data_IF_637629232563
#
_entry.id   IF_637629232563
#
_cell.length_a   1.000
_cell.length_b   1.000
_cell.length_c   1.000
_cell.angle_alpha   90.00
_cell.angle_beta   90.00
_cell.angle_gamma   90.00
#
_symmetry.space_group_name_H-M   'P 1'
#
loop_
_entity.id
_entity.type
_entity.pdbx_description
1 polymer ?
#
# COMPACT_ATOMS: atom_id res chain seq x y z
N UNK A 1 -13.01 7.54 1.35
CA UNK A 1 -12.00 8.08 1.08
C UNK A 1 -10.81 6.40 0.34
N UNK A 2 -10.13 6.93 -0.60
CA UNK A 2 -9.17 5.68 -1.20
C UNK A 2 -8.08 6.28 -1.46
N UNK A 3 -6.69 6.20 -1.61
CA UNK A 3 -5.76 6.78 -1.89
C UNK A 3 -4.61 5.23 -2.40
N UNK A 4 -3.08 5.49 -3.25
CA UNK A 4 -2.33 4.46 -3.34
C UNK A 4 -1.48 5.19 -3.76
N UNK A 5 -0.14 4.29 -3.24
CA UNK A 5 1.34 4.87 -3.43
C UNK A 5 2.11 3.06 -4.02
N UNK A 6 2.35 3.58 -5.65
CA UNK A 6 2.69 2.48 -5.84
C UNK A 6 1.87 2.28 -7.48
N UNK A 7 2.32 0.67 -7.98
CA UNK A 7 1.76 0.75 -9.40
C UNK A 7 1.11 -0.54 -9.47
N UNK A 8 0.23 -0.13 -10.41
CA UNK A 8 -0.29 -2.03 -10.68
C UNK A 8 0.60 -2.86 -12.02
N UNK A 9 0.96 -3.78 -11.94
CA UNK A 9 1.57 -4.31 -12.81
C UNK A 9 0.75 -4.35 -14.04
N UNK A 10 1.44 -4.50 -15.50
CA UNK A 10 0.76 -4.79 -16.91
C UNK A 10 -0.41 -4.19 -16.86
N UNK A 11 -0.23 -2.24 -16.25
CA UNK A 11 -1.46 -1.94 -16.28
C UNK A 11 -2.38 -1.91 -17.47
N UNK A 12 -1.65 -1.53 -19.17
CA UNK A 12 -1.84 -1.56 -20.05
C UNK A 12 -3.26 -2.38 -20.68
N UNK A 13 -3.04 -3.74 -20.34
CA UNK A 13 -3.55 -5.12 -20.27
C UNK A 13 -4.69 -5.16 -19.01
N UNK A 14 -4.57 -5.04 -17.73
CA UNK A 14 -4.94 -5.13 -16.50
C UNK A 14 -6.48 -4.37 -16.56
N UNK A 15 -5.74 -2.82 -16.99
CA UNK A 15 -7.07 -2.23 -17.37
C UNK A 15 -8.20 -2.69 -17.71
N UNK A 16 -8.16 -2.81 -19.09
CA UNK A 16 -9.39 -3.80 -19.62
C UNK A 16 -10.15 -4.54 -19.00
N UNK A 17 -9.88 -5.81 -18.07
CA UNK A 17 -9.92 -6.88 -17.41
C UNK A 17 -10.71 -6.23 -15.80
N UNK A 18 -9.95 -5.25 -15.46
CA UNK A 18 -10.85 -4.68 -14.29
C UNK A 18 -12.28 -3.70 -14.89
N UNK A 19 -12.42 -3.51 -15.69
CA UNK A 19 -13.40 -2.36 -16.14
C UNK A 19 -14.50 -3.72 -16.60
N UNK A 20 -14.32 -4.54 -17.27
CA UNK A 20 -15.08 -5.64 -17.47
C UNK A 20 -15.44 -6.17 -16.14
N UNK A 21 -14.33 -6.60 -15.42
CA UNK A 21 -14.84 -7.52 -13.53
C UNK A 21 -15.85 -6.21 -12.64
N UNK A 22 -16.05 -4.81 -13.01
CA UNK A 22 -16.67 -4.05 -12.34
C UNK A 22 -17.64 -3.70 -12.77
N UNK A 23 -18.71 -3.50 -11.70
CA UNK A 23 -20.38 -3.34 -11.94
C UNK A 23 -20.66 -2.00 -12.78
N UNK A 24 -21.05 -2.10 -13.33
CA UNK A 24 -21.70 -0.50 -14.39
C UNK A 24 -21.55 0.65 -13.49
N UNK A 25 -22.34 0.48 -12.71
CA UNK A 25 -22.20 1.66 -11.06
C UNK A 25 -20.88 2.10 -11.20
N UNK A 26 -20.00 1.16 -10.32
CA UNK A 26 -18.68 1.72 -10.60
C UNK A 26 -17.98 2.28 -11.66
N UNK A 27 -18.04 1.32 -12.84
CA UNK A 27 -17.54 1.70 -14.41
C UNK A 27 -18.00 3.21 -14.54
N UNK A 28 -18.98 3.84 -13.99
CA UNK A 28 -19.47 4.88 -14.86
C UNK A 28 -19.10 5.94 -13.34
N UNK A 29 -18.41 5.56 -12.78
CA UNK A 29 -18.13 6.65 -11.57
C UNK A 29 -16.95 6.76 -11.48
N UNK A 30 -16.14 6.54 -12.96
CA UNK A 30 -14.48 6.66 -13.41
C UNK A 30 -14.36 7.75 -14.22
N UNK A 31 -13.77 8.53 -13.57
CA UNK A 31 -13.38 9.92 -14.41
C UNK A 31 -11.93 10.10 -15.28
N UNK A 32 -10.85 9.34 -14.53
CA UNK A 32 -9.44 9.24 -15.11
C UNK A 32 -8.93 8.06 -15.70
N UNK A 33 -8.09 8.46 -15.52
CA UNK A 33 -6.92 6.86 -16.29
C UNK A 33 -6.00 6.13 -15.18
N UNK A 34 -5.97 6.62 -14.36
CA UNK A 34 -4.91 6.30 -12.98
C UNK A 34 -5.11 5.08 -12.61
N UNK A 35 -4.30 3.81 -12.26
CA UNK A 35 -4.52 2.45 -11.56
C UNK A 35 -5.17 2.43 -10.70
N UNK A 36 -4.96 3.85 -9.52
CA UNK A 36 -5.28 4.12 -8.27
C UNK A 36 -7.10 4.12 -8.83
N UNK A 37 -7.39 4.79 -9.35
CA UNK A 37 -9.12 4.85 -9.27
C UNK A 37 -9.86 3.71 -9.52
N UNK A 38 -9.25 3.25 -10.58
CA UNK A 38 -9.91 1.68 -11.29
C UNK A 38 -9.40 0.48 -9.84
N UNK A 39 -8.58 1.02 -9.26
CA UNK A 39 -8.12 0.11 -8.11
C UNK A 39 -9.16 0.51 -6.68
N UNK A 40 -9.80 1.50 -6.92
CA UNK A 40 -10.82 2.22 -5.88
C UNK A 40 -12.37 1.47 -6.64
N UNK A 41 -12.47 1.24 -7.46
CA UNK A 41 -13.68 1.18 -8.06
C UNK A 41 -13.76 -0.21 -8.05
N UNK A 42 -12.71 -1.35 -8.47
CA UNK A 42 -12.65 -2.25 -8.10
C UNK A 42 -13.03 -2.64 -6.63
N UNK A 43 -12.17 -1.99 -5.45
CA UNK A 43 -12.77 -2.09 -4.31
C UNK A 43 -14.58 -1.67 -3.63
N UNK A 44 -14.85 -0.97 -4.34
CA UNK A 44 -16.21 -0.42 -4.10
C UNK A 44 -17.29 -1.90 -4.74
N UNK A 45 -17.04 -2.32 -5.56
CA UNK A 45 -17.11 -2.96 -6.44
C UNK A 45 -17.82 -4.42 -5.37
N UNK A 46 -16.06 -4.63 -5.07
CA UNK A 46 -15.99 -5.75 -4.13
C UNK A 46 -16.80 -5.54 -2.79
N UNK A 47 -17.00 -4.44 -2.31
CA UNK A 47 -18.01 -4.17 -0.92
C UNK A 47 -19.22 -4.58 -1.65
N UNK A 48 -19.93 -4.07 -2.65
CA UNK A 48 -21.26 -4.03 -2.79
C UNK A 48 -21.42 -5.75 -3.56
N UNK A 49 -20.48 -6.41 -3.72
CA UNK A 49 -20.72 -7.58 -4.00
C UNK A 49 -20.26 -9.22 -3.10
N UNK A 50 -19.52 -8.53 -1.96
CA UNK A 50 -19.65 -8.49 -0.52
C UNK A 50 -20.95 -8.16 -0.21
N UNK A 51 -22.27 -7.62 -0.13
CA UNK A 51 -23.65 -7.31 0.37
C UNK A 51 -23.68 -5.87 1.17
N UNK A 52 -22.29 -5.49 1.00
CA UNK A 52 -21.95 -3.71 1.65
C UNK A 52 -22.41 -2.88 0.42
N UNK A 53 -23.63 -1.68 0.17
CA UNK A 53 -23.79 -1.19 -0.65
C UNK A 53 -22.58 0.03 0.14
N UNK A 54 -21.88 0.48 -1.17
CA UNK A 54 -21.04 2.07 -1.00
C UNK A 54 -22.08 2.90 -0.70
N UNK A 55 -23.30 3.24 -0.57
CA UNK A 55 -24.14 4.32 -0.95
C UNK A 55 -25.12 4.32 -0.26
N UNK A 56 -25.13 3.18 0.77
CA UNK A 56 -26.39 2.95 2.09
C UNK A 56 -26.14 3.62 2.66
N UNK A 57 -27.36 4.76 3.34
CA UNK A 57 -27.12 5.49 4.37
C UNK A 57 -26.77 5.00 5.52
N UNK A 58 -26.88 3.81 6.20
CA UNK A 58 -26.38 3.05 7.08
C UNK A 58 -25.10 3.12 7.45
N UNK A 59 -23.89 2.86 6.06
CA UNK A 59 -22.73 2.57 6.07
C UNK A 59 -21.92 4.22 5.84
N UNK A 60 -22.65 4.95 5.56
CA UNK A 60 -22.09 5.79 5.78
C UNK A 60 -22.09 6.79 6.98
N UNK A 61 -23.09 6.69 8.06
CA UNK A 61 -23.42 7.26 9.17
C UNK A 61 -22.66 6.18 10.16
N UNK A 62 -22.65 4.50 9.78
CA UNK A 62 -22.04 3.54 11.12
C UNK A 62 -20.78 3.03 10.06
N UNK A 63 -20.14 3.33 9.16
CA UNK A 63 -18.97 2.62 8.82
C UNK A 63 -19.32 1.44 8.21
N UNK A 64 -18.49 0.27 7.83
CA UNK A 64 -18.80 -0.96 7.01
C UNK A 64 -18.73 -1.68 7.92
N UNK A 65 -17.34 -1.04 9.11
CA UNK A 65 -16.57 -2.10 10.25
C UNK A 65 -15.23 -2.88 9.45
N UNK A 66 -14.30 -1.99 10.38
CA UNK A 66 -12.86 -2.48 9.93
C UNK A 66 -12.42 -4.11 8.84
N UNK A 67 -13.59 -4.96 9.93
CA UNK A 67 -12.98 -6.30 9.25
C UNK A 67 -13.62 -6.69 7.91
N UNK A 68 -14.85 -5.66 7.53
CA UNK A 68 -15.27 -6.03 6.24
C UNK A 68 -14.47 -4.65 5.30
N UNK A 69 -14.36 -3.65 5.64
CA UNK A 69 -13.47 -2.89 5.01
C UNK A 69 -11.69 -3.91 3.89
N UNK A 70 -11.07 -4.74 5.49
CA UNK A 70 -9.85 -5.06 5.75
C UNK A 70 -10.28 -6.03 4.25
N UNK A 71 -11.03 -7.21 4.66
CA UNK A 71 -11.89 -8.29 3.28
C UNK A 71 -12.05 -7.69 2.23
N UNK A 72 -12.80 -6.97 1.89
CA UNK A 72 -12.89 -6.02 0.63
C UNK A 72 -11.38 -5.68 0.02
N UNK A 73 -9.93 -4.73 0.88
CA UNK A 73 -9.20 -4.81 0.17
C UNK A 73 -8.60 -5.86 0.17
N UNK A 74 -8.18 -6.93 0.82
CA UNK A 74 -7.81 -8.38 0.03
C UNK A 74 -8.19 -8.88 -1.13
N UNK A 75 -9.63 -8.82 -1.01
CA UNK A 75 -10.48 -8.82 -2.35
C UNK A 75 -9.76 -8.73 -3.39
N UNK A 76 -9.75 -7.20 -3.75
CA UNK A 76 -9.25 -6.26 -4.63
C UNK A 76 -7.90 -6.44 -4.72
N UNK A 77 -7.38 -7.09 -3.61
CA UNK A 77 -5.37 -7.02 -3.99
C UNK A 77 -5.12 -8.36 -4.82
N UNK A 78 -6.41 -9.64 -4.49
CA UNK A 78 -6.27 -11.25 -4.93
C UNK A 78 -6.99 -10.92 -6.43
N UNK A 79 -7.92 -9.97 -6.70
CA UNK A 79 -8.42 -9.67 -8.10
C UNK A 79 -7.57 -9.19 -8.79
N UNK A 80 -6.69 -8.50 -8.47
CA UNK A 80 -5.96 -7.27 -9.58
C UNK A 80 -4.39 -8.55 -9.90
N UNK A 81 -3.79 -9.04 -8.75
CA UNK A 81 -3.36 -10.24 -8.88
C UNK A 81 -3.54 -11.04 -9.78
N UNK A 82 -5.07 -11.43 -9.85
CA UNK A 82 -5.57 -12.96 -10.70
C UNK A 82 -5.46 -12.06 -12.27
N UNK A 83 -5.50 -10.52 -12.64
CA UNK A 83 -5.79 -10.17 -13.46
C UNK A 83 -4.21 -10.22 -14.43
N UNK A 84 -3.61 -9.69 -13.25
CA UNK A 84 -1.74 -9.84 -13.57
C UNK A 84 -1.05 -10.93 -14.31
N UNK A 85 -1.47 -11.68 -13.19
CA UNK A 85 -1.05 -13.28 -13.46
C UNK A 85 -1.87 -13.96 -14.90
N UNK A 86 -3.25 -14.05 -15.22
CA UNK A 86 -3.64 -14.12 -16.60
C UNK A 86 -3.32 -13.24 -18.05
N UNK A 87 -3.00 -12.06 -17.41
CA UNK A 87 -1.98 -11.18 -18.84
C UNK A 87 -1.61 -12.32 -19.41
N UNK A 88 -1.51 -12.86 -20.60
CA UNK A 88 -0.38 -13.76 -21.95
C UNK A 88 0.63 -13.19 -21.69
N UNK A 89 1.97 -14.58 -22.16
CA UNK A 89 3.36 -14.03 -21.97
C UNK A 89 3.91 -13.22 -23.33
N UNK A 90 2.81 -13.37 -24.17
CA UNK A 90 3.29 -12.73 -25.75
C UNK A 90 3.12 -11.03 -25.50
N UNK A 91 2.40 -10.67 -24.77
CA UNK A 91 2.13 -9.56 -24.60
C UNK A 91 2.83 -8.19 -23.37
N UNK A 92 3.44 -9.43 -22.82
CA UNK A 92 4.39 -9.41 -22.00
C UNK A 92 6.40 -8.61 -22.59
N UNK A 93 5.86 -7.73 -22.97
CA UNK A 93 7.12 -6.81 -23.18
C UNK A 93 8.15 -6.92 -22.04
N UNK A 94 9.94 -7.31 -22.20
CA UNK A 94 10.89 -7.19 -21.52
C UNK A 94 10.41 -5.92 -20.43
N UNK A 95 10.54 -5.03 -21.37
CA UNK A 95 10.58 -3.45 -20.00
C UNK A 95 9.02 -3.58 -19.62
N UNK A 96 8.20 -4.36 -19.16
CA UNK A 96 6.78 -4.36 -18.85
C UNK A 96 7.05 -4.65 -17.40
N UNK A 97 7.01 -4.18 -16.09
CA UNK A 97 6.64 -4.85 -14.89
C UNK A 97 6.00 -5.77 -14.78
N UNK A 98 6.28 -6.74 -14.03
CA UNK A 98 5.67 -7.96 -13.53
C UNK A 98 5.17 -8.04 -12.69
N UNK A 99 5.55 -6.76 -11.42
CA UNK A 99 5.48 -6.90 -10.09
C UNK A 99 4.52 -5.33 -9.80
N UNK A 100 3.21 -5.48 -8.58
CA UNK A 100 2.70 -4.43 -8.45
C UNK A 100 3.55 -3.70 -7.17
N UNK A 101 3.05 -2.90 -6.96
CA UNK A 101 3.26 -2.40 -5.54
C UNK A 101 2.06 -1.30 -4.94
N UNK A 102 1.45 -2.22 -3.96
CA UNK A 102 -0.16 -1.99 -3.84
C UNK A 102 -0.18 -1.64 -2.23
N UNK A 103 0.36 -0.59 -1.95
CA UNK A 103 0.40 0.43 -0.74
C UNK A 103 -0.84 1.41 -0.91
N UNK A 104 -2.11 1.13 -0.57
CA UNK A 104 -3.50 1.29 -0.44
C UNK A 104 -3.74 1.98 0.66
N UNK A 105 -4.15 2.87 0.84
CA UNK A 105 -5.00 3.17 2.20
C UNK A 105 -6.37 3.72 1.59
N UNK A 106 -7.47 3.22 2.44
CA UNK A 106 -8.77 3.03 2.43
C UNK A 106 -9.86 3.94 3.85
N UNK A 107 -10.71 4.74 3.94
CA UNK A 107 -11.30 4.87 5.10
C UNK A 107 -12.35 5.07 4.79
N UNK A 108 -13.61 4.50 5.61
CA UNK A 108 -15.25 4.91 5.22
C UNK A 108 -15.85 5.95 6.86
N UNK A 109 -14.33 6.93 7.19
CA UNK A 109 -14.65 7.88 8.10
C UNK A 109 -14.53 6.99 9.85
N UNK A 110 -15.07 5.98 9.66
CA UNK A 110 -14.88 5.39 11.26
C UNK A 110 -13.20 4.71 10.86
N UNK A 111 -13.20 4.05 10.14
CA UNK A 111 -11.53 2.85 10.27
C UNK A 111 -11.22 3.15 8.70
N UNK A 112 -9.85 3.26 9.05
CA UNK A 112 -8.46 3.17 8.26
C UNK A 112 -8.07 1.85 8.00
N UNK A 113 -7.98 1.34 7.10
CA UNK A 113 -7.38 0.07 6.61
C UNK A 113 -6.30 0.73 5.11
N UNK A 114 -5.03 0.51 5.75
CA UNK A 114 -3.75 0.59 4.53
C UNK A 114 -2.86 -1.19 4.23
N UNK A 115 -2.37 -1.34 3.60
CA UNK A 115 -1.60 -2.18 2.71
C UNK A 115 -0.25 -1.79 2.54
N UNK A 116 0.85 -2.44 3.28
CA UNK A 116 2.38 -2.42 2.50
C UNK A 116 2.33 -3.72 1.93
N UNK A 117 1.95 -3.93 0.36
CA UNK A 117 2.27 -4.98 -0.26
C UNK A 117 3.32 -4.94 -1.34
N UNK A 118 3.99 -5.74 -1.93
CA UNK A 118 4.31 -6.55 -3.18
C UNK A 118 4.21 -7.93 -4.12
N UNK A 119 3.49 -7.73 -4.66
CA UNK A 119 3.78 -9.09 -5.69
C UNK A 119 5.08 -9.76 -6.29
N UNK A 120 5.98 -10.12 -5.17
CA UNK A 120 7.29 -10.40 -5.24
C UNK A 120 7.58 -11.02 -3.82
N UNK A 121 7.92 -12.58 -3.96
CA UNK A 121 9.11 -12.63 -2.49
C UNK A 121 10.02 -12.07 -2.24
N UNK A 122 10.92 -11.91 -4.04
CA UNK A 122 12.16 -10.74 -3.26
C UNK A 122 12.43 -10.08 -3.33
N UNK A 123 11.23 -8.71 -3.75
CA UNK A 123 11.28 -7.24 -3.34
C UNK A 123 10.64 -7.12 -2.14
N UNK A 124 11.19 -5.98 -1.33
CA UNK A 124 10.14 -5.38 -0.61
C UNK A 124 9.52 -4.44 -1.22
N UNK A 125 8.26 -3.87 -0.41
CA UNK A 125 7.18 -3.20 -0.78
C UNK A 125 7.78 -1.81 -0.12
N UNK A 126 7.62 -0.61 -1.34
CA UNK A 126 6.99 0.47 -0.67
C UNK A 126 7.15 1.34 0.71
N UNK A 127 7.47 1.75 1.14
CA UNK A 127 7.91 1.95 2.63
C UNK A 127 6.33 2.34 3.19
N UNK A 128 6.38 1.68 4.66
CA UNK A 128 4.99 2.30 5.06
C UNK A 128 5.43 2.28 6.53
N UNK A 129 5.40 3.91 7.25
CA UNK A 129 5.80 3.54 8.95
C UNK A 129 4.17 3.97 9.27
N UNK A 130 3.94 3.53 10.88
CA UNK A 130 2.93 4.41 11.76
C UNK A 130 3.43 4.77 13.06
N UNK A 131 3.14 5.43 13.40
CA UNK A 131 2.94 6.52 15.22
C UNK A 131 1.66 6.39 15.12
N UNK A 132 1.74 6.44 16.83
CA UNK A 132 0.75 6.17 17.50
C UNK A 132 1.05 6.98 19.02
N UNK A 133 -0.18 7.99 19.38
CA UNK A 133 0.11 8.17 20.94
C UNK A 133 -1.21 9.38 21.33
N UNK A 134 -1.05 10.53 22.16
CA UNK A 134 -1.95 10.82 22.97
C UNK A 134 -2.11 12.55 22.27
N UNK A 135 -1.40 12.94 21.39
CA UNK A 135 -1.52 14.16 21.25
C UNK A 135 -0.57 14.42 20.32
N UNK A 136 -0.48 15.15 19.32
CA UNK A 136 0.52 15.79 18.18
C UNK A 136 1.44 17.25 18.75
N UNK A 137 2.32 18.09 18.63
CA UNK A 137 2.36 19.23 19.38
C UNK A 137 3.64 19.59 18.59
N UNK A 138 3.78 20.71 18.08
CA UNK A 138 4.83 20.84 18.22
C UNK A 138 5.51 20.97 19.06
N UNK A 139 6.89 21.10 18.74
CA UNK A 139 8.15 21.03 19.81
C UNK A 139 8.57 22.14 20.05
N UNK A 140 10.06 22.38 20.39
CA UNK A 140 10.72 23.77 20.69
C UNK A 140 10.67 24.85 19.55
N UNK A 141 11.45 24.11 18.24
CA UNK A 141 11.09 24.97 17.15
C UNK A 141 9.87 24.90 16.17
N UNK A 142 10.22 26.38 15.10
CA UNK A 142 9.10 26.40 14.32
C UNK A 142 9.00 25.11 13.61
N UNK A 143 8.23 24.56 12.89
CA UNK A 143 7.97 23.34 11.88
C UNK A 143 8.42 21.93 12.83
N UNK A 144 9.03 21.44 14.34
CA UNK A 144 9.36 20.63 14.71
C UNK A 144 8.09 20.16 15.39
N UNK A 145 7.71 19.08 14.59
CA UNK A 145 6.50 18.23 15.21
C UNK A 145 6.98 17.16 16.35
N UNK A 146 6.42 16.63 17.21
CA UNK A 146 6.77 15.01 18.10
C UNK A 146 5.33 14.42 18.36
N UNK A 147 5.42 13.68 18.52
CA UNK A 147 4.18 12.41 19.07
C UNK A 147 4.53 11.85 20.43
N UNK A 148 3.20 12.79 21.27
CA UNK A 148 3.63 12.64 22.69
C UNK A 148 2.39 11.26 23.00
N UNK A 149 2.98 10.53 24.15
CA UNK A 149 2.65 9.46 24.50
C UNK A 149 2.13 9.47 26.03
N UNK A 150 1.52 9.89 26.50
CA UNK A 150 0.93 10.22 28.13
C UNK A 150 0.29 9.04 28.96
N UNK A 151 -0.04 7.89 28.20
CA UNK A 151 -0.73 6.57 28.29
C UNK A 151 -0.93 5.67 26.94
N UNK A 152 -1.09 4.68 27.94
CA UNK A 152 -1.22 3.59 26.77
C UNK A 152 -1.92 3.58 25.98
N UNK A 153 -3.21 4.94 25.63
CA UNK A 153 -3.41 5.35 24.29
C UNK A 153 -3.30 5.38 23.04
N UNK A 154 -3.94 5.69 21.95
CA UNK A 154 -3.48 5.65 20.60
C UNK A 154 -4.50 6.98 20.29
N UNK A 155 -4.94 7.47 21.13
CA UNK A 155 -5.77 8.80 20.22
C UNK A 155 -5.85 9.52 19.07
N UNK A 156 -4.17 9.43 18.38
CA UNK A 156 -3.53 9.90 17.06
C UNK A 156 -2.58 8.92 16.75
N UNK A 157 -2.84 8.21 15.39
CA UNK A 157 -2.30 7.65 14.60
C UNK A 157 -2.44 7.80 13.20
N UNK A 158 -0.54 8.41 13.37
CA UNK A 158 -0.38 8.78 12.27
C UNK A 158 0.22 7.77 11.33
N UNK A 159 0.29 7.35 9.39
CA UNK A 159 0.23 6.28 8.80
C UNK A 159 1.08 7.25 7.67
N UNK A 160 2.45 7.39 7.64
CA UNK A 160 3.24 7.87 6.29
C UNK A 160 4.24 6.35 5.28
N UNK A 161 4.55 7.27 4.16
CA UNK A 161 5.93 6.58 3.30
C UNK A 161 6.86 6.73 4.33
N UNK A 162 7.38 8.04 4.95
CA UNK A 162 8.28 7.97 5.69
C UNK A 162 8.24 8.89 7.19
N UNK A 163 9.01 8.42 8.33
CA UNK A 163 8.88 9.55 9.18
C UNK A 163 8.90 10.95 9.25
N UNK A 164 7.56 11.48 9.62
CA UNK A 164 7.87 13.02 9.60
C UNK A 164 7.91 13.88 10.76
N UNK A 165 9.18 12.83 11.23
CA UNK A 165 9.56 13.36 13.36
C UNK A 165 10.99 13.48 12.91
N UNK A 166 12.10 14.04 13.58
CA UNK A 166 13.31 13.90 14.30
C UNK A 166 13.43 12.51 14.69
N UNK A 167 12.38 12.26 15.47
CA UNK A 167 12.52 11.01 16.66
C UNK A 167 11.64 9.64 15.79
N UNK A 168 13.26 9.39 15.04
CA UNK A 168 12.37 8.04 14.07
C UNK A 168 11.81 6.97 15.13
N UNK A 169 12.34 6.68 16.30
CA UNK A 169 12.34 5.80 17.06
C UNK A 169 10.77 5.56 17.57
N UNK A 170 10.16 6.80 17.41
CA UNK A 170 8.58 6.54 17.86
C UNK A 170 8.02 6.31 16.62
N UNK A 171 8.03 5.91 15.64
CA UNK A 171 7.83 5.16 14.19
C UNK A 171 8.32 3.84 13.67
N UNK A 172 7.32 3.04 13.65
CA UNK A 172 7.04 1.46 13.74
C UNK A 172 7.11 1.30 12.16
N UNK A 173 7.82 0.18 12.07
CA UNK A 173 7.79 0.46 10.29
C UNK A 173 6.96 -1.22 9.90
N UNK A 174 6.34 -0.87 9.11
CA UNK A 174 5.09 -1.89 8.64
C UNK A 174 5.73 -2.98 8.11
N UNK A 175 5.30 -4.14 8.31
CA UNK A 175 6.30 -5.46 7.78
C UNK A 175 5.85 -5.53 6.43
N UNK A 176 6.46 -5.68 5.28
CA UNK A 176 6.02 -6.11 4.02
C UNK A 176 4.88 -7.23 4.06
N UNK A 177 3.63 -7.11 2.89
CA UNK A 177 2.67 -7.94 2.63
C UNK A 177 1.72 -7.95 3.97
N UNK A 178 1.83 -6.99 4.75
CA UNK A 178 0.73 -6.95 6.18
C UNK A 178 -0.25 -5.40 5.80
N UNK A 179 -1.34 -6.01 6.30
CA UNK A 179 -2.31 -4.55 6.54
C UNK A 179 -2.30 -3.91 8.05
N UNK A 180 -2.36 -3.05 7.75
CA UNK A 180 -2.67 -2.03 8.93
C UNK A 180 -3.92 -1.42 9.29
N UNK A 181 -4.71 -1.85 10.16
CA UNK A 181 -5.83 -1.37 10.51
C UNK A 181 -6.57 -0.66 11.63
N UNK A 182 -6.74 0.48 11.52
CA UNK A 182 -6.99 1.89 12.68
C UNK A 182 -8.60 1.73 12.70
N UNK A 183 -8.92 1.33 13.93
CA UNK A 183 -10.18 1.13 13.91
C UNK A 183 -10.26 1.98 15.91
N UNK A 184 -10.87 3.15 16.19
CA UNK A 184 -10.97 3.49 17.03
C UNK A 184 -9.20 3.95 17.91
N UNK A 185 -9.37 3.73 18.99
CA UNK A 185 -8.10 3.99 19.58
C UNK A 185 -7.04 2.85 19.33
N UNK A 186 -7.23 1.31 18.60
CA UNK A 186 -6.54 0.10 18.08
C UNK A 186 -5.62 0.01 16.85
N UNK A 187 -4.48 -0.15 17.10
CA UNK A 187 -3.88 -0.23 15.36
C UNK A 187 -4.05 -1.64 15.40
N UNK A 188 -4.36 -2.61 14.52
CA UNK A 188 -4.01 -4.07 14.24
C UNK A 188 -2.70 -4.07 13.00
N UNK A 189 -2.19 -4.54 13.38
CA UNK A 189 -1.35 -5.32 11.99
C UNK A 189 -1.58 -6.67 12.01
N UNK A 190 -2.33 -6.91 10.67
CA UNK A 190 -2.55 -8.24 9.64
C UNK A 190 -1.51 -8.90 8.59
N UNK A 191 -1.10 -9.69 8.53
CA UNK A 191 -0.37 -10.39 7.43
C UNK A 191 -1.11 -10.19 6.33
N UNK A 192 -0.97 -10.29 5.45
CA UNK A 192 -1.48 -10.51 3.74
C UNK A 192 -0.92 -12.18 3.22
N UNK A 193 -1.32 -13.11 3.43
CA UNK A 193 -1.19 -14.36 3.16
C UNK A 193 -1.37 -14.64 2.25
N UNK A 194 -0.39 -14.89 0.99
CA UNK A 194 -1.38 -14.98 -0.50
C UNK A 194 0.72 -15.82 -1.04
N UNK A 195 0.76 -16.10 -2.33
CA UNK A 195 1.57 -16.83 -2.93
C UNK A 195 2.82 -16.25 -2.72
N UNK A 196 3.19 -14.56 -2.67
CA UNK A 196 4.28 -13.68 -1.69
C UNK A 196 4.42 -13.58 -0.76
N UNK A 197 3.09 -14.30 0.40
CA UNK A 197 4.28 -14.13 1.84
C UNK A 197 5.19 -15.24 2.22
N UNK A 198 6.40 -14.43 3.01
CA UNK A 198 6.98 -15.77 3.35
C UNK A 198 6.89 -15.44 5.14
N UNK A 199 7.17 -16.83 5.59
CA UNK A 199 6.91 -17.44 6.84
C UNK A 199 8.02 -17.05 7.41
N UNK A 200 9.28 -17.03 7.34
CA UNK A 200 10.39 -17.08 7.58
C UNK A 200 10.57 -15.10 8.04
N UNK A 201 10.41 -15.14 9.33
CA UNK A 201 10.47 -13.15 9.76
C UNK A 201 12.21 -13.10 9.63
N UNK A 202 13.22 -13.74 9.30
CA UNK A 202 14.61 -13.34 8.86
C UNK A 202 14.92 -13.18 7.27
N UNK A 203 13.51 -13.21 6.18
CA UNK A 203 13.52 -13.68 5.06
C UNK A 203 14.14 -11.92 4.53
N UNK A 204 14.90 -11.33 3.72
CA UNK A 204 15.67 -10.50 3.17
C UNK A 204 15.12 -10.49 2.43
N UNK A 205 14.78 -9.02 1.79
CA UNK A 205 13.77 -8.74 0.86
C UNK A 205 14.56 -6.88 -0.63
N UNK A 206 14.58 -7.72 -1.54
CA UNK A 206 15.19 -6.24 -2.11
C UNK A 206 14.51 -5.15 -2.29
N UNK A 207 15.23 -3.56 -1.74
CA UNK A 207 14.30 -2.71 -1.82
C UNK A 207 14.48 -2.27 -3.46
N UNK A 208 15.06 -2.67 -4.54
CA UNK A 208 15.43 -2.31 -5.91
C UNK A 208 14.54 -1.93 -6.41
N UNK A 209 13.26 -2.78 -6.22
CA UNK A 209 12.18 -2.37 -7.13
C UNK A 209 11.63 -1.57 -6.96
N UNK A 210 11.50 -1.28 -5.57
CA UNK A 210 10.33 0.54 -5.10
C UNK A 210 11.36 1.50 -5.68
N UNK A 211 12.51 1.36 -5.01
CA UNK A 211 13.66 2.18 -6.02
C UNK A 211 13.21 2.72 -7.45
N UNK A 212 13.37 1.87 -7.72
CA UNK A 212 13.42 1.97 -9.61
C UNK A 212 12.07 2.37 -9.71
N UNK A 213 11.11 2.33 -8.99
CA UNK A 213 9.63 3.31 -9.30
C UNK A 213 9.88 4.70 -8.98
N UNK A 214 10.88 5.31 -8.06
CA UNK A 214 10.87 6.00 -7.25
C UNK A 214 10.20 6.15 -5.69
N UNK A 215 10.33 5.28 -5.66
CA UNK A 215 9.15 4.82 -4.33
C UNK A 215 10.72 4.95 -2.84
N UNK A 216 9.86 5.09 -1.92
CA UNK A 216 11.22 4.78 -0.85
C UNK A 216 10.78 3.92 -0.23
N UNK A 217 12.19 3.00 0.08
CA UNK A 217 12.12 1.51 0.63
C UNK A 217 12.44 1.67 1.80
N UNK A 218 12.31 1.16 2.88
CA UNK A 218 12.82 0.53 4.45
C UNK A 218 14.20 0.06 4.43
N UNK A 219 15.11 1.63 4.18
CA UNK A 219 16.35 1.55 4.83
C UNK A 219 16.88 3.16 4.56
N UNK A 220 17.42 3.13 6.03
CA UNK A 220 18.61 4.26 6.16
C UNK A 220 20.16 2.57 6.21
N UNK A 221 20.54 2.32 5.15
CA UNK A 221 22.02 1.54 5.27
C UNK A 221 21.71 0.79 3.97
N UNK A 222 23.02 1.65 3.31
CA UNK A 222 23.35 1.40 1.99
C UNK A 222 22.84 1.97 0.89
N UNK A 223 22.51 3.27 1.03
CA UNK A 223 23.34 3.85 -0.39
C UNK A 223 24.81 3.14 -0.08
N UNK A 224 24.74 2.84 -1.50
CA UNK A 224 26.62 2.39 -2.04
C UNK A 224 26.75 4.11 -2.82
N UNK A 225 26.88 4.51 -2.16
CA UNK A 225 27.71 5.91 -3.22
C UNK A 225 27.98 5.13 -4.30
N UNK A 226 27.48 5.73 -5.57
CA UNK A 226 27.81 4.97 -7.01
C UNK A 226 29.16 6.18 -6.94
N UNK A 227 30.00 5.34 -6.45
CA UNK A 227 31.62 5.89 -6.80
C UNK A 227 31.74 6.17 -7.91
N UNK A 228 31.95 7.31 -8.54
CA UNK A 228 32.50 7.47 -10.75
C UNK A 228 34.02 7.05 -10.27
N UNK A 229 34.39 5.64 -10.22
CA UNK A 229 35.27 5.04 -10.43
C UNK A 229 35.09 3.44 -11.43
N UNK A 230 34.45 2.94 -11.80
CA UNK A 230 33.77 2.05 -12.37
C UNK A 230 33.88 2.17 -14.18
N UNK A 231 34.28 3.10 -14.47
CA UNK A 231 33.74 3.65 -16.21
C UNK A 231 34.79 3.20 -16.89
N UNK A 232 35.64 2.52 -16.62
CA UNK A 232 37.02 2.03 -17.85
C UNK A 232 37.82 0.68 -18.04
N UNK A 233 36.98 -0.41 -17.12
CA UNK A 233 37.09 -1.76 -17.91
C UNK A 233 35.50 -2.48 -18.76
N UNK A 234 35.16 -2.17 -19.62
CA UNK A 234 34.07 -2.36 -20.52
C UNK A 234 34.64 -2.20 -21.40
N UNK A 235 35.85 -1.66 -22.30
CA UNK A 235 36.07 -1.57 -23.59
C UNK A 235 37.37 -2.56 -23.49
N UNK A 236 37.59 -3.34 -24.40
CA UNK A 236 38.88 -4.33 -24.72
C UNK A 236 39.07 -5.71 -23.76
N UNK A 237 38.44 -6.40 -23.76
CA UNK A 237 38.63 -7.82 -24.14
C UNK A 237 37.69 -9.06 -24.57
#
# INVERSE_FOLDING_TARGET
>A
MFMHNGNIACWRHVKREIALSVGRKWFVGVQGNTDSEWAFALFLDCLEKAGFDPDSEEFTVNGFGHTVLRKAMLQTIKLINGFVDATPSELRDEMMDKRSLLNFAVSDGHSVVCTKYVSSTTDEAASLYFSSGTSWKQGEGPGQYKMERRDKGADIVLVASEPLTFERDNWVTVPTNSTITIHKQTVMIHPIIDQYYNHSPSHTRSSGFAVSKGLVSNAPGATQAITPGNLRNAVAA
#
